data_IF_223164124561
#
_entry.id   IF_223164124561
#
_cell.length_a   1.000
_cell.length_b   1.000
_cell.length_c   1.000
_cell.angle_alpha   90.00
_cell.angle_beta   90.00
_cell.angle_gamma   90.00
#
_symmetry.space_group_name_H-M   'P 1'
#
loop_
_entity.id
_entity.type
_entity.pdbx_description
1 polymer ?
#
# COMPACT_ATOMS: atom_id res chain seq x y z
N UNK A 1 -9.02 18.12 -8.72
CA UNK A 1 -8.57 16.74 -9.65
C UNK A 1 -7.10 16.44 -9.61
N UNK A 2 -6.90 16.25 -8.42
CA UNK A 2 -5.12 15.60 -8.48
C UNK A 2 -5.37 14.51 -7.43
N UNK A 3 -6.34 14.23 -6.38
CA UNK A 3 -6.25 12.91 -5.22
C UNK A 3 -6.79 12.37 -5.30
N UNK A 4 -8.38 11.65 -6.52
CA UNK A 4 -8.61 10.72 -6.69
C UNK A 4 -7.46 9.17 -7.71
N UNK A 5 -6.34 9.61 -8.21
CA UNK A 5 -5.49 8.83 -8.98
C UNK A 5 -4.83 8.12 -8.52
N UNK A 6 -4.24 8.84 -7.68
CA UNK A 6 -3.39 7.83 -6.79
C UNK A 6 -3.70 6.60 -6.02
N UNK A 7 -4.98 6.65 -5.41
CA UNK A 7 -5.38 5.69 -4.44
C UNK A 7 -5.82 4.23 -5.76
N UNK A 8 -6.30 4.75 -6.83
CA UNK A 8 -6.75 4.04 -7.48
C UNK A 8 -5.86 3.23 -8.40
N UNK A 9 -5.04 4.23 -8.93
CA UNK A 9 -3.13 3.45 -9.68
C UNK A 9 -3.18 2.48 -8.40
N UNK A 10 -2.96 2.65 -7.21
CA UNK A 10 -2.19 1.71 -6.21
C UNK A 10 -3.56 0.58 -6.08
N UNK A 11 -4.77 1.23 -6.24
CA UNK A 11 -5.58 -0.50 -6.32
C UNK A 11 -5.63 -1.08 -7.27
N UNK A 12 -5.36 -0.77 -8.53
CA UNK A 12 -4.98 -1.48 -9.57
C UNK A 12 -3.39 -2.25 -10.05
N UNK A 13 -2.34 -1.27 -9.28
CA UNK A 13 -1.19 -2.25 -8.72
C UNK A 13 -0.80 -3.69 -8.29
N UNK A 14 -1.94 -3.15 -6.82
CA UNK A 14 -2.21 -4.59 -6.05
C UNK A 14 -3.12 -5.88 -6.75
N UNK A 15 -4.02 -5.18 -7.63
CA UNK A 15 -5.03 -6.09 -8.14
C UNK A 15 -4.06 -6.72 -9.18
N UNK A 16 -3.31 -6.26 -9.76
CA UNK A 16 -2.61 -6.59 -10.76
C UNK A 16 -1.19 -7.41 -10.34
N UNK A 17 -0.96 -7.39 -8.93
CA UNK A 17 0.26 -8.03 -8.04
C UNK A 17 -0.71 -9.14 -7.59
N UNK A 18 -1.91 -9.20 -6.87
CA UNK A 18 -2.85 -10.51 -6.46
C UNK A 18 -3.19 -11.50 -8.22
N UNK A 19 -3.33 -10.82 -9.14
CA UNK A 19 -3.19 -11.74 -10.45
C UNK A 19 -2.34 -12.69 -10.31
N UNK A 20 -1.47 -11.61 -10.62
CA UNK A 20 0.13 -12.54 -11.14
C UNK A 20 0.37 -13.71 -9.93
N UNK A 21 -0.11 -13.02 -9.04
CA UNK A 21 0.27 -14.44 -7.85
C UNK A 21 -0.78 -15.36 -8.20
N UNK A 22 -2.14 -15.12 -8.26
CA UNK A 22 -2.92 -16.04 -8.86
C UNK A 22 -2.50 -17.15 -9.82
N UNK A 23 -2.09 -16.02 -11.12
CA UNK A 23 -2.15 -16.98 -12.25
C UNK A 23 -0.51 -17.80 -12.73
N UNK A 24 0.30 -17.64 -11.68
CA UNK A 24 1.78 -18.13 -11.76
C UNK A 24 2.09 -18.46 -10.69
N UNK A 25 1.50 -18.41 -9.69
CA UNK A 25 1.76 -19.36 -8.15
C UNK A 25 0.32 -20.91 -7.80
N UNK A 26 0.79 -21.77 -7.09
CA UNK A 26 -0.56 -22.26 -6.53
C UNK A 26 -0.74 -21.87 -5.40
N UNK A 27 -0.93 -20.83 -5.44
CA UNK A 27 -1.29 -20.22 -3.97
C UNK A 27 -3.03 -20.26 -4.04
N UNK A 28 -3.28 -20.37 -2.61
CA UNK A 28 -4.65 -20.09 -2.61
C UNK A 28 -5.49 -18.86 -2.52
N UNK A 29 -6.06 -18.37 -2.24
CA UNK A 29 -7.11 -17.02 -2.44
C UNK A 29 -6.15 -16.32 -0.93
N UNK A 30 -6.79 -17.37 -0.02
CA UNK A 30 -6.18 -16.92 1.27
C UNK A 30 -5.24 -16.55 1.49
N UNK A 31 -4.13 -16.81 1.10
CA UNK A 31 -2.12 -16.90 1.35
C UNK A 31 -2.45 -15.53 0.29
N UNK A 32 -2.93 -15.66 -0.94
CA UNK A 32 -2.69 -14.26 -1.77
C UNK A 32 -3.43 -12.90 -0.69
N UNK A 33 -4.15 -12.96 -0.11
CA UNK A 33 -4.85 -12.10 0.61
C UNK A 33 -4.20 -11.66 2.01
N UNK A 34 -3.40 -12.66 2.64
CA UNK A 34 -2.80 -13.14 3.73
C UNK A 34 -0.97 -12.21 3.28
N UNK A 35 -1.02 -12.28 2.22
CA UNK A 35 0.35 -11.47 1.56
C UNK A 35 -0.07 -10.25 1.22
N UNK A 36 -1.13 -9.99 0.51
CA UNK A 36 -1.50 -8.55 0.13
C UNK A 36 -1.49 -7.58 1.54
N UNK A 37 -2.50 -8.18 2.33
CA UNK A 37 -2.40 -7.34 3.73
C UNK A 37 -1.32 -7.09 4.48
N UNK A 38 -0.09 -8.32 4.49
CA UNK A 38 0.93 -8.34 4.82
C UNK A 38 1.92 -7.32 3.96
N UNK A 39 1.62 -6.81 2.96
CA UNK A 39 2.19 -6.11 2.07
C UNK A 39 2.02 -4.56 2.05
N UNK A 40 0.65 -4.12 2.54
CA UNK A 40 0.09 -3.05 3.57
C UNK A 40 0.38 -2.63 4.46
N UNK A 41 0.42 -3.66 5.46
CA UNK A 41 1.00 -3.55 6.69
C UNK A 41 2.70 -2.65 6.57
N UNK A 42 3.41 -3.87 6.01
CA UNK A 42 4.92 -3.25 5.59
C UNK A 42 5.11 -1.84 5.23
N UNK A 43 3.80 -1.42 4.42
CA UNK A 43 4.29 0.04 3.72
C UNK A 43 3.50 0.93 4.54
N UNK A 44 2.54 0.83 5.75
CA UNK A 44 2.40 1.43 6.56
C UNK A 44 3.20 2.22 7.93
N UNK A 45 3.77 1.17 7.67
CA UNK A 45 5.11 0.81 8.77
C UNK A 45 6.24 2.09 7.86
N UNK A 46 6.51 1.80 6.72
CA UNK A 46 7.74 2.37 6.61
C UNK A 46 7.18 4.11 5.65
N UNK A 47 5.69 4.11 5.67
CA UNK A 47 5.17 5.76 5.43
C UNK A 47 4.82 6.71 6.54
N UNK A 48 4.74 5.89 7.78
CA UNK A 48 5.48 6.47 8.97
C UNK A 48 5.72 7.03 9.49
N UNK A 49 7.45 5.83 9.23
CA UNK A 49 9.06 6.56 9.53
C UNK A 49 9.60 7.41 8.40
N UNK A 50 8.73 7.33 7.19
CA UNK A 50 9.17 8.44 6.22
C UNK A 50 8.28 9.89 6.42
N UNK A 51 7.73 9.82 7.31
CA UNK A 51 6.52 10.72 7.73
C UNK A 51 7.91 11.88 9.18
N UNK A 52 8.15 10.84 9.72
CA UNK A 52 8.56 10.78 10.55
C UNK A 52 9.94 11.35 10.52
N UNK A 53 10.97 10.86 9.46
CA UNK A 53 11.88 11.34 9.57
C UNK A 53 12.00 12.65 8.11
N UNK A 54 11.14 12.87 8.07
CA UNK A 54 11.04 14.00 6.62
C UNK A 54 10.28 15.08 7.77
N UNK A 55 10.87 16.24 8.19
CA UNK A 55 10.74 17.48 8.99
C UNK A 55 9.54 17.96 8.03
N UNK A 56 9.68 18.56 6.78
CA UNK A 56 8.95 19.04 5.95
C UNK A 56 7.31 18.49 5.91
N UNK A 57 7.09 17.38 6.09
CA UNK A 57 5.99 16.31 6.36
C UNK A 57 5.40 16.55 8.08
N UNK A 58 6.00 16.37 8.72
CA UNK A 58 5.47 16.60 10.04
C UNK A 58 5.18 17.99 10.82
N UNK A 59 4.97 19.01 10.03
CA UNK A 59 4.44 20.15 10.16
C UNK A 59 2.68 20.12 9.80
N UNK A 60 2.47 19.09 8.95
CA UNK A 60 1.40 19.13 8.52
C UNK A 60 0.10 18.05 8.89
N UNK A 61 0.54 17.43 10.08
CA UNK A 61 -0.40 16.90 11.00
C UNK A 61 -0.25 17.91 11.98
N UNK A 62 -0.03 18.74 12.46
CA UNK A 62 0.17 19.20 14.01
C UNK A 62 -1.37 20.58 14.13
N UNK A 63 -2.07 20.28 12.85
CA UNK A 63 -3.08 21.06 13.27
C UNK A 63 -4.60 20.87 12.70
N UNK A 64 -4.60 19.43 12.94
CA UNK A 64 -6.03 19.16 13.48
C UNK A 64 -6.67 18.68 14.90
#
# INVERSE_FOLDING_TARGET
MSDITWIQAFQMLLQMFRTMLSDNTELSDEKIDELANAFMDAQEKNLKDMIFQVPSLSLRNTYL
#
